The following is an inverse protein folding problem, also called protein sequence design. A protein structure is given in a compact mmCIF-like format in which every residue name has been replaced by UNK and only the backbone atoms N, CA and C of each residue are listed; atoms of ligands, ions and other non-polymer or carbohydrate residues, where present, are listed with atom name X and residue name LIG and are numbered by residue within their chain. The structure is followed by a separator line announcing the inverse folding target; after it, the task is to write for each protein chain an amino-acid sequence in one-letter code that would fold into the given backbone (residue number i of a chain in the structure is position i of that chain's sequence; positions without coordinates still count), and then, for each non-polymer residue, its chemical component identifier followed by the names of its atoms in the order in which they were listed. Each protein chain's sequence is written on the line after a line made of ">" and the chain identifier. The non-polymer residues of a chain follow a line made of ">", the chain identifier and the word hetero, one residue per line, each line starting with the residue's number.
data_IF_619866141370
#
_entry.id   IF_619866141370
#
_cell.length_a   1.000
_cell.length_b   1.000
_cell.length_c   1.000
_cell.angle_alpha   90.00
_cell.angle_beta   90.00
_cell.angle_gamma   90.00
#
_symmetry.space_group_name_H-M   'P 1'
#
loop_
_entity.id
_entity.type
_entity.pdbx_description
1 polymer ?
#
# COMPACT_ATOMS: atom_id res chain seq x y z
N UNK A 1 40.98 -20.38 10.44
CA UNK A 1 40.33 -20.90 9.21
C UNK A 1 39.33 -21.65 9.93
N UNK A 2 37.56 -21.53 8.70
CA UNK A 2 36.69 -22.06 9.15
C UNK A 2 35.66 -21.85 8.46
N UNK A 3 35.59 -21.95 7.40
CA UNK A 3 34.67 -22.36 6.33
C UNK A 3 33.25 -21.86 6.37
N UNK A 4 32.55 -21.09 5.77
CA UNK A 4 31.14 -21.05 5.30
C UNK A 4 30.28 -21.74 5.20
N UNK A 5 29.22 -21.71 6.38
CA UNK A 5 27.79 -22.19 5.97
C UNK A 5 27.08 -21.16 5.57
N UNK A 6 26.84 -21.76 4.15
CA UNK A 6 26.25 -21.28 3.57
C UNK A 6 24.75 -21.70 3.80
N UNK A 7 23.31 -20.57 4.03
CA UNK A 7 22.35 -20.80 4.48
C UNK A 7 21.78 -21.35 3.51
N UNK A 8 20.91 -22.50 3.55
CA UNK A 8 20.34 -22.63 2.34
C UNK A 8 18.83 -22.28 2.35
N UNK A 9 19.24 -21.48 1.43
CA UNK A 9 17.57 -20.44 1.38
C UNK A 9 16.29 -20.99 1.21
N UNK A 10 15.34 -21.88 1.44
CA UNK A 10 14.32 -22.26 0.47
C UNK A 10 14.12 -21.31 -0.72
N UNK A 11 13.44 -22.16 -1.72
CA UNK A 11 13.06 -21.82 -3.36
C UNK A 11 12.13 -20.91 -2.74
N UNK A 12 11.12 -20.95 -1.62
CA UNK A 12 10.52 -19.96 -1.77
C UNK A 12 10.82 -18.75 -1.17
N UNK A 13 11.80 -18.76 -0.17
CA UNK A 13 11.81 -17.48 -0.39
C UNK A 13 13.01 -16.87 -1.22
N UNK A 14 13.63 -17.48 -2.03
CA UNK A 14 14.38 -16.94 -2.92
C UNK A 14 13.32 -16.48 -3.92
N UNK A 15 12.01 -17.13 -4.29
CA UNK A 15 11.37 -16.45 -5.03
C UNK A 15 10.34 -15.39 -4.76
N UNK A 16 10.45 -15.06 -3.06
CA UNK A 16 9.89 -13.93 -2.54
C UNK A 16 10.50 -13.05 -2.53
N UNK A 17 12.42 -13.10 -2.61
CA UNK A 17 13.25 -12.32 -2.29
C UNK A 17 13.12 -11.04 -4.09
N UNK A 18 13.40 -12.48 -4.96
CA UNK A 18 13.08 -11.82 -6.56
C UNK A 18 11.86 -10.97 -6.65
N UNK A 19 10.95 -11.51 -6.65
CA UNK A 19 9.18 -10.60 -6.61
C UNK A 19 9.67 -9.65 -5.77
N UNK A 20 10.37 -9.49 -4.48
CA UNK A 20 10.16 -7.95 -3.70
C UNK A 20 11.69 -7.40 -4.97
N UNK A 21 12.50 -7.77 -5.31
CA UNK A 21 13.67 -6.94 -6.18
C UNK A 21 13.17 -6.52 -7.73
N UNK A 22 11.66 -7.85 -8.03
CA UNK A 22 11.43 -6.83 -9.10
C UNK A 22 10.18 -5.64 -8.45
N UNK A 23 9.67 -5.98 -7.65
CA UNK A 23 8.92 -5.32 -7.59
C UNK A 23 9.06 -4.01 -6.84
N UNK A 24 10.53 -3.56 -6.58
CA UNK A 24 11.41 -2.95 -5.91
C UNK A 24 12.02 -1.87 -6.85
N UNK A 25 12.01 -2.41 -8.18
CA UNK A 25 13.04 -1.77 -9.48
C UNK A 25 14.11 -1.93 -9.14
N UNK A 26 14.80 -2.26 -8.05
CA UNK A 26 16.29 -2.57 -7.69
C UNK A 26 16.86 -3.72 -7.61
N UNK A 27 17.99 -3.85 -8.64
CA UNK A 27 19.09 -5.02 -8.78
C UNK A 27 18.55 -5.49 -9.85
N UNK A 28 19.35 -6.36 -10.71
CA UNK A 28 19.55 -6.64 -11.66
C UNK A 28 18.32 -7.15 -12.37
N UNK A 29 17.58 -8.00 -11.72
CA UNK A 29 16.14 -8.07 -11.66
C UNK A 29 15.19 -7.61 -12.34
N UNK A 30 15.24 -6.55 -11.79
CA UNK A 30 14.11 -4.97 -11.38
C UNK A 30 14.54 -4.25 -12.79
N UNK A 31 15.80 -4.19 -12.94
CA UNK A 31 16.36 -3.44 -14.51
C UNK A 31 16.08 -3.97 -15.77
N UNK A 32 16.20 -5.61 -15.85
CA UNK A 32 15.78 -6.65 -16.75
C UNK A 32 14.24 -6.10 -16.96
N UNK A 33 13.63 -6.54 -16.01
CA UNK A 33 12.13 -6.25 -16.34
C UNK A 33 11.83 -5.49 -16.40
N UNK A 34 12.30 -3.75 -16.05
CA UNK A 34 12.15 -2.45 -16.90
C UNK A 34 12.33 -2.53 -18.00
N UNK A 35 13.33 -2.79 -18.73
CA UNK A 35 13.55 -3.49 -19.65
C UNK A 35 12.69 -3.42 -21.04
N UNK A 36 12.21 -4.66 -20.22
CA UNK A 36 11.62 -5.54 -21.01
C UNK A 36 9.95 -5.04 -20.68
N UNK A 37 9.57 -4.60 -20.56
CA UNK A 37 8.12 -4.27 -20.07
C UNK A 37 7.83 -2.58 -20.52
N UNK A 38 9.09 -1.86 -20.35
CA UNK A 38 9.27 -0.62 -20.60
C UNK A 38 8.09 0.54 -19.83
N UNK A 39 8.75 1.73 -19.02
CA UNK A 39 8.84 2.63 -18.03
C UNK A 39 7.34 2.18 -17.19
N UNK A 40 6.18 2.83 -18.86
CA UNK A 40 5.33 2.94 -17.95
C UNK A 40 4.49 1.33 -17.81
N UNK A 41 4.08 0.41 -18.40
CA UNK A 41 4.08 -0.90 -17.77
C UNK A 41 4.78 -1.70 -16.25
N UNK A 42 6.08 -1.17 -15.77
CA UNK A 42 7.02 -1.54 -15.12
C UNK A 42 5.98 -0.06 -14.06
N UNK A 43 5.36 1.22 -14.30
CA UNK A 43 4.85 2.00 -13.35
C UNK A 43 3.55 1.46 -12.80
N UNK A 44 2.79 0.41 -13.70
CA UNK A 44 1.58 0.34 -13.56
C UNK A 44 1.55 -1.25 -12.85
N UNK A 45 2.64 -1.85 -13.05
CA UNK A 45 2.99 -3.01 -12.34
C UNK A 45 3.39 -3.04 -11.16
N UNK A 46 4.26 -1.73 -10.38
CA UNK A 46 4.21 -1.73 -9.30
C UNK A 46 3.37 -0.55 -8.64
N UNK A 47 2.38 0.25 -8.97
CA UNK A 47 1.17 0.84 -8.52
C UNK A 47 0.15 -0.51 -8.10
N UNK A 48 0.08 -1.60 -9.11
CA UNK A 48 -0.56 -2.42 -8.95
C UNK A 48 0.34 -3.53 -7.54
N UNK A 49 1.12 -3.70 -7.32
CA UNK A 49 1.86 -4.20 -6.58
C UNK A 49 1.83 -3.43 -5.27
N UNK A 50 2.26 -2.20 -5.43
CA UNK A 50 2.02 -1.08 -4.31
C UNK A 50 0.71 -1.57 -3.19
N UNK A 51 -0.58 -0.98 -4.85
CA UNK A 51 -1.76 -1.45 -3.70
C UNK A 51 -2.34 -3.27 -3.46
N UNK A 52 -1.79 -4.06 -3.85
CA UNK A 52 -1.78 -5.52 -3.34
C UNK A 52 -0.84 -5.20 -2.11
N UNK A 53 0.44 -4.85 -1.37
CA UNK A 53 1.02 -4.61 -0.07
C UNK A 53 0.76 -4.17 0.49
N UNK A 54 -0.46 -2.94 0.40
CA UNK A 54 -1.16 -2.18 1.40
C UNK A 54 -2.25 -2.44 2.34
N UNK A 55 -3.03 -3.52 1.36
CA UNK A 55 -3.64 -4.13 2.23
C UNK A 55 -3.49 -5.08 3.50
N UNK A 56 -2.45 -6.01 2.99
CA UNK A 56 -2.20 -6.88 3.89
C UNK A 56 -0.78 -6.35 4.96
N UNK A 57 -0.21 -4.97 4.15
CA UNK A 57 0.98 -4.52 4.93
C UNK A 57 -0.09 -4.00 6.64
N UNK A 58 -0.98 -3.06 6.02
CA UNK A 58 -1.66 -2.30 7.09
C UNK A 58 -2.51 -2.93 8.10
N UNK A 59 -3.26 -4.43 8.06
CA UNK A 59 -3.91 -5.18 9.12
C UNK A 59 -2.54 -5.71 9.85
N UNK A 60 -1.01 -6.32 9.11
CA UNK A 60 -0.11 -6.60 10.20
C UNK A 60 0.65 -4.87 11.11
N UNK A 61 0.39 -4.27 10.35
CA UNK A 61 0.99 -3.00 10.73
C UNK A 61 -0.14 -2.62 11.98
N UNK A 62 -1.68 -2.69 11.62
CA UNK A 62 -2.65 -2.08 12.93
C UNK A 62 -1.95 -3.50 13.79
N UNK A 63 -1.97 -4.96 13.53
CA UNK A 63 -1.65 -5.68 14.88
C UNK A 63 -0.34 -5.44 16.08
N UNK A 64 0.92 -4.98 14.90
CA UNK A 64 1.44 -4.05 15.81
C UNK A 64 1.63 -2.94 16.70
N UNK A 65 0.27 -2.71 16.27
CA UNK A 65 -0.27 -1.09 17.28
C UNK A 65 0.33 -0.20 16.93
N UNK A 66 0.83 -0.06 15.35
CA UNK A 66 1.24 1.30 14.67
C UNK A 66 -0.09 2.40 14.83
N UNK A 67 0.74 3.44 15.04
CA UNK A 67 -0.69 4.80 15.26
C UNK A 67 -1.68 5.02 14.17
N UNK A 68 -2.54 5.41 14.28
CA UNK A 68 -3.56 5.52 13.02
C UNK A 68 -3.69 6.61 13.39
N UNK A 69 -4.73 7.25 12.16
CA UNK A 69 -4.65 8.52 12.11
C UNK A 69 -6.25 8.81 11.24
N UNK A 70 -7.43 9.76 11.69
CA UNK A 70 -8.47 9.81 11.70
C UNK A 70 -8.40 10.99 10.59
N UNK A 71 -8.79 10.90 9.39
CA UNK A 71 -9.30 11.05 8.17
C UNK A 71 -10.68 11.25 7.58
N UNK A 72 -11.25 12.55 7.09
CA UNK A 72 -12.99 12.67 6.96
C UNK A 72 -12.48 12.55 5.21
N UNK A 73 -13.11 11.99 4.50
CA UNK A 73 -13.25 11.60 3.31
C UNK A 73 -14.14 12.76 2.35
N UNK A 74 -13.42 13.53 1.62
CA UNK A 74 -13.90 14.41 1.00
C UNK A 74 -14.74 14.00 -0.35
N UNK A 75 -13.66 13.00 -1.77
CA UNK A 75 -14.03 12.08 -2.34
C UNK A 75 -13.46 10.81 -2.62
N UNK A 76 -14.60 10.30 -3.33
CA UNK A 76 -14.03 8.37 -3.65
C UNK A 76 -14.16 8.69 -5.53
N UNK A 77 -13.16 8.12 -5.96
CA UNK A 77 -13.17 8.12 -7.61
C UNK A 77 -13.01 6.77 -8.00
N UNK A 78 -13.75 5.50 -8.68
CA UNK A 78 -13.56 4.71 -8.85
C UNK A 78 -12.27 4.51 -10.26
N UNK A 79 -11.38 3.83 -10.20
CA UNK A 79 -10.09 3.46 -11.36
C UNK A 79 -10.75 2.74 -12.21
N UNK A 80 -11.85 2.13 -11.64
CA UNK A 80 -12.41 1.03 -12.95
C UNK A 80 -11.23 -0.27 -12.68
N UNK A 81 -10.20 -0.73 -11.63
CA UNK A 81 -9.18 -1.42 -11.86
C UNK A 81 -10.07 -2.66 -10.19
N UNK A 82 -10.25 -3.89 -10.65
CA UNK A 82 -10.49 -4.24 -9.17
C UNK A 82 -8.61 -5.47 -8.52
N UNK A 83 -9.19 -6.25 -7.84
CA UNK A 83 -8.13 -6.81 -7.08
C UNK A 83 -8.95 -7.72 -6.41
N UNK A 84 -8.75 -9.08 -6.73
CA UNK A 84 -9.41 -10.19 -5.85
C UNK A 84 -10.87 -9.95 -5.83
N UNK A 85 -11.88 -9.10 -7.01
CA UNK A 85 -12.69 -8.76 -7.25
C UNK A 85 -12.73 -7.66 -6.28
N UNK A 86 -12.24 -7.08 -5.34
CA UNK A 86 -12.53 -5.38 -4.91
C UNK A 86 -12.04 -4.63 -5.38
N UNK A 87 -12.68 -2.94 -5.22
CA UNK A 87 -12.54 -2.27 -6.23
C UNK A 87 -11.42 -1.33 -5.79
N UNK A 88 -10.55 -1.15 -6.60
CA UNK A 88 -8.92 -0.14 -6.49
C UNK A 88 -10.18 1.29 -7.07
N UNK A 89 -10.20 2.50 -5.94
CA UNK A 89 -10.34 3.41 -5.56
C UNK A 89 -9.43 4.70 -5.52
N UNK A 90 -9.44 5.59 -5.57
CA UNK A 90 -8.66 7.41 -5.38
C UNK A 90 -9.62 8.15 -4.56
N UNK A 91 -8.83 7.63 -3.30
CA UNK A 91 -9.14 8.71 -2.44
C UNK A 91 -8.86 9.94 -2.14
N UNK A 92 -9.87 11.10 -1.62
CA UNK A 92 -9.24 12.38 -1.09
C UNK A 92 -9.59 12.64 0.20
N UNK A 93 -8.82 12.71 1.09
CA UNK A 93 -9.32 13.21 2.54
C UNK A 93 -8.65 14.07 3.29
N UNK A 94 -9.62 14.62 3.90
CA UNK A 94 -8.73 15.62 5.10
C UNK A 94 -8.23 15.03 5.77
N UNK A 95 -7.03 14.64 6.53
CA UNK A 95 -7.14 14.85 8.13
C UNK A 95 -7.32 15.68 8.99
N UNK A 96 -7.91 15.05 9.86
CA UNK A 96 -8.59 15.77 11.12
C UNK A 96 -7.78 16.03 12.17
N UNK A 97 -7.69 17.74 11.76
CA UNK A 97 -6.53 18.45 12.41
C UNK A 97 -6.16 18.29 13.79
N UNK A 98 -4.93 18.02 14.55
CA UNK A 98 -4.54 18.42 16.17
C UNK A 98 -5.26 20.02 16.24
N UNK A 99 -5.95 20.48 17.48
CA UNK A 99 -6.27 21.79 17.85
C UNK A 99 -5.51 22.65 17.38
N UNK A 100 -4.24 22.55 16.60
CA UNK A 100 -3.71 23.93 16.01
C UNK A 100 -3.32 23.58 15.00
N UNK A 101 -3.72 22.48 13.89
CA UNK A 101 -3.07 22.91 12.51
C UNK A 101 -4.23 23.00 11.71
N UNK A 102 -3.78 23.32 10.28
CA UNK A 102 -4.65 23.46 8.80
C UNK A 102 -4.92 21.80 8.81
N UNK A 103 -6.19 21.93 8.31
CA UNK A 103 -6.30 20.44 7.53
C UNK A 103 -5.69 19.94 6.54
N UNK A 104 -5.08 18.60 6.63
CA UNK A 104 -4.05 18.58 5.30
C UNK A 104 -4.94 17.50 4.81
N UNK A 105 -5.00 17.96 2.62
CA UNK A 105 -5.50 17.07 1.63
C UNK A 105 -4.43 16.27 1.74
N UNK A 106 -5.17 15.13 1.53
CA UNK A 106 -4.07 13.70 0.96
C UNK A 106 -4.92 13.14 -0.23
N UNK A 107 -4.42 12.88 -0.98
CA UNK A 107 -4.77 11.67 -2.34
C UNK A 107 -4.41 10.36 -1.99
N UNK A 108 -4.82 9.29 -2.17
CA UNK A 108 -4.66 7.91 -2.34
C UNK A 108 -5.39 6.85 -2.90
N UNK A 109 -4.43 6.13 -3.47
CA UNK A 109 -4.88 4.86 -4.21
C UNK A 109 -5.11 3.54 -3.56
N UNK A 110 -6.28 3.19 -2.96
CA UNK A 110 -6.82 1.94 -2.24
C UNK A 110 -7.35 0.91 -3.03
N UNK A 111 -7.27 -0.18 -1.94
CA UNK A 111 -8.32 -1.19 -2.37
C UNK A 111 -9.47 -1.19 -1.42
N UNK A 112 -10.34 -1.02 -1.52
CA UNK A 112 -11.76 -0.99 -0.26
C UNK A 112 -12.46 -2.21 -0.30
N UNK A 113 -12.70 -3.12 0.21
CA UNK A 113 -14.27 -3.69 0.33
C UNK A 113 -15.85 -3.14 -0.03
N UNK A 114 -15.93 -4.47 -1.01
CA UNK A 114 -17.48 -4.32 -1.83
C UNK A 114 -18.30 -4.07 -0.40
N UNK A 115 -18.23 -4.56 0.54
CA UNK A 115 -19.29 -4.17 1.59
C UNK A 115 -19.24 -2.94 2.44
N UNK A 116 -18.22 -2.69 2.61
CA UNK A 116 -17.94 -1.59 2.85
C UNK A 116 -17.05 -0.09 2.12
N UNK A 117 -17.37 0.37 0.76
CA UNK A 117 -17.23 1.11 0.50
C UNK A 117 -17.79 2.79 1.26
N UNK A 118 -16.36 3.39 1.88
CA UNK A 118 -16.67 4.87 1.93
C UNK A 118 -17.03 5.38 1.16
N UNK A 119 -17.77 6.53 1.83
CA UNK A 119 -18.32 7.39 1.24
C UNK A 119 -17.66 8.86 1.35
N UNK A 120 -17.97 10.03 0.53
CA UNK A 120 -17.90 11.81 1.56
C UNK A 120 -18.45 11.89 2.22
N UNK A 121 -17.54 12.39 3.49
CA UNK A 121 -18.15 12.86 4.40
C UNK A 121 -17.90 11.41 5.67
N UNK A 122 -17.46 10.27 5.32
CA UNK A 122 -17.80 9.30 6.26
C UNK A 122 -15.93 9.65 7.01
N UNK A 123 -15.96 8.93 8.26
CA UNK A 123 -14.39 8.95 8.79
C UNK A 123 -13.67 7.80 8.45
N UNK A 124 -12.64 7.79 8.64
CA UNK A 124 -11.48 6.69 7.69
C UNK A 124 -10.27 6.86 9.04
N UNK A 125 -9.74 5.54 9.14
CA UNK A 125 -8.33 5.34 9.74
C UNK A 125 -7.57 5.49 8.95
N UNK A 126 -6.10 5.95 8.58
CA UNK A 126 -4.70 5.95 8.01
C UNK A 126 -4.02 5.68 8.83
N UNK A 127 -3.03 4.81 8.56
CA UNK A 127 -1.72 4.38 8.81
C UNK A 127 -0.60 4.96 8.00
N UNK A 128 0.90 5.42 9.10
CA UNK A 128 1.94 6.48 7.61
C UNK A 128 2.17 4.81 7.20
N UNK A 129 2.84 5.18 5.98
CA UNK A 129 3.77 4.10 5.29
C UNK A 129 5.56 3.99 5.84
N UNK A 130 5.63 3.00 6.55
CA UNK A 130 6.83 2.62 6.70
C UNK A 130 7.86 2.65 5.61
N UNK A 131 7.27 1.92 4.35
CA UNK A 131 8.00 2.24 3.11
C UNK A 131 8.12 3.50 2.68
N UNK A 132 7.32 3.98 2.46
CA UNK A 132 7.10 5.16 1.84
C UNK A 132 6.98 6.87 2.62
N UNK A 133 8.10 6.96 3.87
CA UNK A 133 7.54 7.95 4.64
C UNK A 133 7.02 9.64 4.36
N UNK A 134 5.73 9.82 4.70
CA UNK A 134 4.72 11.03 4.44
C UNK A 134 4.11 10.82 3.57
N UNK A 135 4.04 9.34 3.41
CA UNK A 135 2.46 8.69 2.35
C UNK A 135 1.90 8.10 3.36
N UNK A 136 0.35 7.96 3.41
CA UNK A 136 -0.29 7.42 4.06
C UNK A 136 -0.49 5.72 3.57
N UNK A 137 -1.63 5.08 4.18
CA UNK A 137 -1.96 3.83 3.90
C UNK A 137 -3.50 3.54 4.47
N UNK A 138 -4.30 3.36 3.59
CA UNK A 138 -5.97 3.24 4.30
C UNK A 138 -6.03 2.09 5.21
N UNK A 139 -6.81 2.39 6.29
CA UNK A 139 -6.68 1.45 7.14
C UNK A 139 -7.90 1.18 7.85
N UNK A 140 -9.35 1.34 6.59
CA UNK A 140 -10.56 1.01 7.11
C UNK A 140 -11.33 2.13 7.75
N UNK A 141 -12.81 2.19 8.21
CA UNK A 141 -13.84 3.04 8.71
C UNK A 141 -13.09 2.70 10.37
N UNK A 142 -12.31 2.16 10.69
CA UNK A 142 -12.32 2.31 12.71
C UNK A 142 -12.94 1.37 13.07
N UNK A 143 -14.18 0.32 12.73
CA UNK A 143 -15.14 -0.68 12.78
C UNK A 143 -14.46 -2.03 12.31
N UNK A 144 -13.78 -2.62 13.09
CA UNK A 144 -13.00 -4.17 13.25
C UNK A 144 -14.48 -4.77 13.13
N UNK A 145 -14.59 -5.84 12.02
CA UNK A 145 -15.63 -6.60 12.15
C UNK A 145 -15.27 -7.32 13.45
#
# INVERSE_FOLDING_TARGET
>A
MGIFRKRHQTREERAAEIAGKVAGGKGFYGRATRAFLGAEDFARVQQSMSAYNSGLGVQQLLAMGAPTIPAVVVSISDTGKLVNFDPVVDLVVDLVPRPSGAAERITLQTIVSKLRIPRAGDQVLLVADPARPGNYLYAGDGVTP
#
